data_IF_184587643474
#
_entry.id   IF_184587643474
#
_cell.length_a   1.000
_cell.length_b   1.000
_cell.length_c   1.000
_cell.angle_alpha   90.00
_cell.angle_beta   90.00
_cell.angle_gamma   90.00
#
_symmetry.space_group_name_H-M   'P 1'
#
loop_
_entity.id
_entity.type
_entity.pdbx_description
1 polymer ?
#
# COMPACT_ATOMS: atom_id res chain seq x y z
N UNK A 1 -4.13 21.00 34.83
CA UNK A 1 -3.92 19.15 34.73
C UNK A 1 -2.49 18.20 35.02
N UNK A 2 -2.24 17.69 34.83
CA UNK A 2 -0.94 16.69 34.75
C UNK A 2 -1.01 16.45 33.32
N UNK A 3 0.16 16.46 32.50
CA UNK A 3 0.28 16.50 31.18
C UNK A 3 0.06 15.00 30.84
N UNK A 4 0.42 14.30 31.91
CA UNK A 4 0.70 12.72 31.37
C UNK A 4 -1.22 12.28 31.47
N UNK A 5 -1.86 12.78 32.34
CA UNK A 5 -3.15 12.47 32.94
C UNK A 5 -3.91 13.00 31.58
N UNK A 6 -3.78 14.19 30.74
CA UNK A 6 -4.64 14.74 29.80
C UNK A 6 -4.40 14.25 28.33
N UNK A 7 -2.63 13.76 28.53
CA UNK A 7 -2.41 11.95 27.81
C UNK A 7 -3.01 11.14 27.34
N UNK A 8 -3.78 10.91 28.55
CA UNK A 8 -4.91 9.26 28.53
C UNK A 8 -6.48 10.24 28.45
N UNK A 9 -6.62 11.35 28.79
CA UNK A 9 -8.09 11.43 28.23
C UNK A 9 -8.25 11.71 26.84
N UNK A 10 -7.17 12.86 26.31
CA UNK A 10 -7.23 12.64 24.85
C UNK A 10 -6.99 11.21 23.99
N UNK A 11 -6.11 10.17 24.71
CA UNK A 11 -6.07 9.28 23.69
C UNK A 11 -7.70 8.41 23.95
N UNK A 12 -8.39 8.19 24.99
CA UNK A 12 -9.72 7.94 25.10
C UNK A 12 -11.09 8.37 24.22
N UNK A 13 -10.47 9.79 24.25
CA UNK A 13 -11.81 10.49 23.47
C UNK A 13 -11.41 10.33 22.12
N UNK A 14 -10.17 10.08 21.28
CA UNK A 14 -9.57 9.85 20.59
C UNK A 14 -10.26 8.22 20.15
N UNK A 15 -9.73 7.59 20.90
CA UNK A 15 -10.84 6.36 20.40
C UNK A 15 -12.42 6.14 20.24
N UNK A 16 -13.04 6.79 21.16
CA UNK A 16 -14.52 6.98 21.22
C UNK A 16 -14.69 7.41 20.29
N UNK A 17 -14.03 8.52 19.52
CA UNK A 17 -14.82 9.31 18.43
C UNK A 17 -14.36 8.40 17.39
N UNK A 18 -13.32 7.55 17.10
CA UNK A 18 -12.52 6.79 15.78
C UNK A 18 -13.61 5.45 15.98
N UNK A 19 -14.12 5.08 17.14
CA UNK A 19 -15.19 3.77 17.11
C UNK A 19 -16.90 4.55 16.94
N UNK A 20 -16.78 5.60 16.83
CA UNK A 20 -18.03 5.57 16.46
C UNK A 20 -18.68 5.65 15.09
N UNK A 21 -17.65 5.38 14.23
CA UNK A 21 -17.68 4.97 12.62
C UNK A 21 -17.45 6.54 11.72
N UNK A 22 -16.78 7.05 12.34
CA UNK A 22 -16.73 8.88 12.12
C UNK A 22 -15.44 8.77 10.82
N UNK A 23 -15.23 9.32 9.98
CA UNK A 23 -13.76 9.12 9.40
C UNK A 23 -12.57 9.73 10.07
N UNK A 24 -11.33 8.47 9.66
CA UNK A 24 -10.17 9.06 11.00
C UNK A 24 -9.58 11.08 10.81
N UNK A 25 -9.29 11.37 9.60
CA UNK A 25 -9.27 12.69 9.65
C UNK A 25 -10.38 13.61 10.35
N UNK A 26 -11.96 13.36 10.22
CA UNK A 26 -12.26 13.95 11.16
C UNK A 26 -12.18 13.90 12.19
N UNK A 27 -12.10 12.71 12.78
CA UNK A 27 -12.06 12.18 14.46
C UNK A 27 -10.91 12.95 15.09
N UNK A 28 -9.56 12.88 14.13
CA UNK A 28 -8.58 13.91 14.54
C UNK A 28 -8.96 15.24 15.24
N UNK A 29 -9.14 15.68 13.54
CA UNK A 29 -10.27 17.08 13.54
C UNK A 29 -10.81 17.36 14.59
N UNK A 30 -12.07 16.96 15.38
CA UNK A 30 -12.86 16.81 16.40
C UNK A 30 -12.15 16.89 17.37
N UNK A 31 -11.53 15.75 17.70
CA UNK A 31 -11.14 15.92 19.27
C UNK A 31 -10.12 17.34 19.40
N UNK A 32 -8.89 17.23 18.28
CA UNK A 32 -8.22 18.87 18.31
C UNK A 32 -8.66 19.40 18.27
N UNK A 33 -9.89 20.01 17.72
CA UNK A 33 -10.38 21.34 17.53
C UNK A 33 -11.19 21.41 19.04
N UNK A 34 -11.59 20.43 19.30
CA UNK A 34 -12.53 20.28 20.81
C UNK A 34 -11.80 20.50 22.31
N UNK A 35 -10.24 19.87 22.22
CA UNK A 35 -9.18 20.29 23.01
C UNK A 35 -8.80 21.72 23.26
N UNK A 36 -8.10 21.88 21.74
CA UNK A 36 -7.82 23.38 21.55
C UNK A 36 -8.55 24.50 21.79
N UNK A 37 -9.92 24.34 21.87
CA UNK A 37 -10.44 25.22 22.62
C UNK A 37 -11.25 25.36 23.97
N UNK A 38 -11.09 23.77 24.63
CA UNK A 38 -11.24 24.02 25.87
C UNK A 38 -9.90 25.10 26.55
N UNK A 39 -8.78 24.12 26.61
CA UNK A 39 -7.28 24.43 27.12
C UNK A 39 -6.84 25.93 26.19
N UNK A 40 -7.11 26.25 24.69
CA UNK A 40 -5.97 27.55 24.55
C UNK A 40 -7.27 28.58 24.44
N UNK A 41 -9.17 28.07 24.07
CA UNK A 41 -9.64 29.09 23.82
C UNK A 41 -9.91 29.30 21.87
N UNK A 42 -10.50 30.37 22.29
CA UNK A 42 -11.15 30.62 20.43
C UNK A 42 -10.01 31.03 19.56
N UNK A 43 -8.97 31.52 19.76
CA UNK A 43 -7.69 32.41 19.28
C UNK A 43 -6.79 30.89 18.31
N UNK A 44 -7.16 29.69 19.40
CA UNK A 44 -6.25 28.37 18.58
C UNK A 44 -7.37 27.90 17.64
N UNK A 45 -8.39 28.85 17.13
CA UNK A 45 -8.83 27.94 16.09
C UNK A 45 -8.37 28.83 14.80
N UNK A 46 -7.94 29.98 15.15
CA UNK A 46 -7.01 31.25 14.08
C UNK A 46 -5.67 29.80 13.25
N UNK A 47 -5.00 28.79 14.00
CA UNK A 47 -4.23 28.75 13.64
C UNK A 47 -4.62 27.20 12.88
N UNK A 48 -5.80 26.58 13.28
CA UNK A 48 -6.30 25.37 12.23
C UNK A 48 -5.99 25.65 10.78
N UNK A 49 -6.45 26.19 10.06
CA UNK A 49 -6.36 26.78 8.67
C UNK A 49 -5.22 26.56 8.36
N UNK A 50 -4.05 27.12 9.27
CA UNK A 50 -2.71 27.84 8.88
C UNK A 50 -1.97 26.82 8.76
N UNK A 51 -2.40 25.65 9.99
CA UNK A 51 -1.83 24.12 10.28
C UNK A 51 -1.93 23.56 9.21
N UNK A 52 -3.41 23.22 8.84
CA UNK A 52 -3.90 22.25 7.52
C UNK A 52 -3.27 22.88 6.03
N UNK A 53 -2.95 24.08 5.50
CA UNK A 53 -2.42 24.99 4.78
C UNK A 53 -1.31 24.56 4.62
N UNK A 54 -0.26 24.25 5.77
CA UNK A 54 1.42 24.48 5.73
C UNK A 54 1.14 22.69 5.75
N UNK A 55 0.67 21.86 6.39
CA UNK A 55 0.68 20.71 6.05
C UNK A 55 0.88 19.95 4.70
N UNK A 56 -0.04 20.90 4.00
CA UNK A 56 -0.56 20.55 2.56
C UNK A 56 0.34 21.55 1.97
N UNK A 57 0.82 22.36 1.80
CA UNK A 57 1.68 22.66 1.10
C UNK A 57 3.28 22.37 0.51
N UNK A 58 3.22 21.03 0.44
CA UNK A 58 4.91 20.35 0.02
C UNK A 58 4.36 19.40 -0.79
N UNK A 59 5.81 19.94 -1.82
CA UNK A 59 5.62 19.15 -3.15
C UNK A 59 5.84 18.30 -3.48
N UNK A 60 6.52 17.08 -1.75
CA UNK A 60 6.66 15.80 -1.66
C UNK A 60 5.16 14.78 -2.03
N UNK A 61 4.07 15.57 -1.40
CA UNK A 61 2.91 15.01 -1.42
C UNK A 61 2.44 14.73 -2.62
N UNK A 62 2.95 14.98 -3.83
CA UNK A 62 2.23 15.06 -5.02
C UNK A 62 2.74 13.09 -5.52
N UNK A 63 3.90 12.70 -4.68
CA UNK A 63 4.29 11.58 -4.74
C UNK A 63 2.83 10.67 -4.58
N UNK A 64 2.24 10.83 -3.59
CA UNK A 64 0.97 10.46 -3.11
C UNK A 64 -0.23 10.16 -4.35
N UNK A 65 -0.56 11.01 -4.71
CA UNK A 65 -1.81 11.08 -5.75
C UNK A 65 -1.02 10.01 -7.25
N UNK A 66 0.30 10.41 -7.34
CA UNK A 66 1.02 9.89 -8.17
C UNK A 66 1.18 8.64 -8.45
N UNK A 67 1.50 7.54 -7.44
CA UNK A 67 1.63 6.09 -7.18
C UNK A 67 0.59 5.70 -6.73
N UNK A 68 -0.75 6.44 -6.30
CA UNK A 68 -1.94 6.10 -6.66
C UNK A 68 -2.34 5.23 -7.86
N UNK A 69 -2.42 6.22 -8.69
CA UNK A 69 -3.06 6.43 -10.18
C UNK A 69 -1.72 5.22 -10.86
N UNK A 70 -0.89 5.57 -10.58
CA UNK A 70 -0.04 4.17 -11.18
C UNK A 70 -0.31 3.11 -10.63
N UNK A 71 -0.63 2.87 -9.53
CA UNK A 71 -1.34 1.56 -9.02
C UNK A 71 -2.89 1.25 -9.19
N UNK A 72 -3.94 2.25 -9.52
CA UNK A 72 -5.20 2.30 -9.57
C UNK A 72 -5.15 1.44 -11.31
N UNK A 73 -4.00 2.25 -11.67
CA UNK A 73 -4.12 2.20 -13.09
C UNK A 73 -4.36 0.49 -13.87
N UNK A 74 -3.39 -0.01 -12.99
CA UNK A 74 -2.76 -1.30 -13.61
C UNK A 74 -4.10 -2.40 -12.27
N UNK A 75 -4.14 -1.93 -11.50
CA UNK A 75 -5.30 -2.52 -10.51
C UNK A 75 -6.78 -3.17 -11.65
N UNK A 76 -7.23 -1.75 -12.47
CA UNK A 76 -8.16 -1.46 -12.98
C UNK A 76 -8.03 -2.81 -14.55
N UNK A 77 -6.98 -3.05 -14.69
CA UNK A 77 -6.56 -4.14 -15.71
C UNK A 77 -6.45 -5.13 -15.35
N UNK A 78 -6.02 -6.57 -16.69
CA UNK A 78 -5.70 -7.85 -16.41
C UNK A 78 -4.50 -7.80 -15.17
N UNK A 79 -3.58 -7.27 -15.02
CA UNK A 79 -2.33 -7.08 -14.91
C UNK A 79 -2.22 -8.09 -13.78
N UNK A 80 -2.70 -7.95 -12.72
CA UNK A 80 -2.82 -8.69 -11.83
C UNK A 80 -3.14 -10.42 -12.37
N UNK A 81 -4.23 -10.45 -13.03
CA UNK A 81 -4.40 -11.91 -13.28
C UNK A 81 -3.22 -12.22 -14.30
N UNK A 82 -2.34 -11.70 -15.00
CA UNK A 82 -1.07 -12.20 -16.01
C UNK A 82 0.11 -12.23 -14.93
N UNK A 83 -0.12 -11.26 -14.20
CA UNK A 83 1.26 -11.49 -13.13
C UNK A 83 1.41 -12.89 -12.48
N UNK A 84 -0.17 -13.13 -12.00
CA UNK A 84 -0.67 -14.52 -11.11
C UNK A 84 -0.18 -15.28 -12.18
N UNK A 85 -0.74 -15.74 -13.35
CA UNK A 85 -0.20 -16.85 -14.22
C UNK A 85 0.73 -16.97 -14.68
N UNK A 86 1.57 -15.67 -14.98
CA UNK A 86 2.73 -16.18 -15.01
C UNK A 86 3.80 -16.75 -13.79
N UNK A 87 3.27 -16.17 -12.70
CA UNK A 87 3.86 -17.06 -11.58
C UNK A 87 3.53 -18.92 -11.38
N UNK A 88 2.19 -18.47 -11.43
CA UNK A 88 1.70 -20.49 -11.38
C UNK A 88 2.51 -21.00 -12.76
N UNK A 89 2.31 -20.79 -13.89
CA UNK A 89 3.15 -20.97 -14.54
C UNK A 89 4.78 -21.43 -14.59
N UNK A 90 5.56 -21.00 -14.06
CA UNK A 90 7.07 -21.27 -13.47
C UNK A 90 6.88 -21.83 -12.33
N UNK A 91 6.26 -21.39 -11.20
CA UNK A 91 6.58 -22.34 -9.96
C UNK A 91 5.24 -23.67 -9.92
N UNK A 92 4.71 -23.81 -11.15
CA UNK A 92 3.56 -25.21 -10.80
C UNK A 92 4.42 -26.64 -10.63
N UNK A 93 5.76 -26.48 -10.17
CA UNK A 93 6.21 -27.93 -10.19
C UNK A 93 7.16 -27.51 -8.54
N UNK A 94 6.59 -26.34 -7.77
CA UNK A 94 7.20 -26.33 -6.41
C UNK A 94 6.27 -27.25 -5.24
N UNK A 95 6.38 -27.44 -4.37
CA UNK A 95 5.45 -28.07 -3.48
C UNK A 95 4.33 -26.92 -2.52
N UNK A 96 3.58 -26.50 -2.76
CA UNK A 96 2.58 -25.94 -2.22
C UNK A 96 2.44 -24.73 -3.35
N UNK A 97 3.06 -24.80 -4.67
CA UNK A 97 3.34 -23.67 -5.98
C UNK A 97 2.19 -22.89 -6.19
N UNK A 98 0.64 -22.83 -5.70
CA UNK A 98 -0.40 -22.23 -5.68
C UNK A 98 -0.44 -20.91 -5.04
N UNK A 99 0.13 -21.46 -3.15
CA UNK A 99 0.07 -20.43 -2.60
C UNK A 99 1.42 -19.56 -2.62
N UNK A 100 2.73 -20.30 -3.34
CA UNK A 100 3.73 -19.44 -3.78
C UNK A 100 3.59 -18.35 -4.72
N UNK A 101 2.99 -18.97 -5.97
CA UNK A 101 2.43 -17.82 -6.73
C UNK A 101 1.58 -16.93 -6.40
N UNK A 102 0.79 -16.66 -5.44
CA UNK A 102 0.24 -15.81 -4.69
C UNK A 102 0.60 -14.80 -4.20
N UNK A 103 1.92 -15.64 -3.58
CA UNK A 103 2.32 -14.45 -2.66
C UNK A 103 3.78 -14.00 -3.41
N UNK A 104 4.23 -14.09 -4.52
CA UNK A 104 4.92 -14.18 -5.67
C UNK A 104 4.46 -13.02 -6.38
N UNK A 105 3.25 -13.26 -6.60
CA UNK A 105 2.05 -12.33 -7.57
C UNK A 105 1.48 -11.07 -6.20
N UNK A 106 1.09 -11.41 -5.45
CA UNK A 106 1.22 -10.69 -4.34
C UNK A 106 2.71 -9.37 -4.40
N UNK A 107 4.06 -10.07 -4.37
CA UNK A 107 4.81 -9.16 -4.19
C UNK A 107 5.16 -8.43 -5.26
N UNK A 108 5.23 -8.62 -6.46
CA UNK A 108 5.20 -8.18 -7.71
C UNK A 108 3.83 -6.77 -8.05
N UNK A 109 3.13 -7.19 -7.78
CA UNK A 109 1.71 -6.30 -7.73
C UNK A 109 1.78 -5.14 -6.61
N UNK A 110 2.56 -5.41 -5.71
CA UNK A 110 2.78 -4.86 -4.30
C UNK A 110 3.65 -3.29 -4.49
N UNK A 111 4.97 -4.07 -5.79
CA UNK A 111 5.76 -3.00 -5.83
C UNK A 111 5.15 -2.68 -7.23
N UNK A 112 4.17 -2.21 -7.69
CA UNK A 112 3.52 -1.44 -8.65
C UNK A 112 2.48 -0.35 -7.86
N UNK A 113 1.21 -0.87 -7.32
CA UNK A 113 0.11 -0.42 -6.50
C UNK A 113 0.71 0.22 -5.08
N UNK A 114 1.71 -0.05 -4.69
CA UNK A 114 1.95 0.38 -2.72
C UNK A 114 0.87 0.18 -2.18
N UNK A 115 0.09 -0.34 -1.93
CA UNK A 115 -1.31 -0.64 -1.78
C UNK A 115 -1.98 -1.95 -1.18
N UNK A 116 -1.77 -2.39 0.24
CA UNK A 116 -2.49 -3.78 0.26
C UNK A 116 -3.41 -3.92 -0.01
N UNK A 117 -4.57 -2.93 0.30
CA UNK A 117 -6.22 -3.21 -0.24
C UNK A 117 -5.91 -3.68 -1.86
N UNK A 118 -5.45 -2.91 -2.51
CA UNK A 118 -5.65 -3.18 -4.07
C UNK A 118 -4.44 -4.14 -4.40
N UNK A 119 -3.40 -4.89 -3.35
CA UNK A 119 -2.82 -6.01 -3.79
C UNK A 119 -4.01 -7.24 -3.54
N UNK A 120 -4.67 -7.08 -2.48
CA UNK A 120 -5.19 -7.94 -1.78
C UNK A 120 -6.84 -8.01 -3.40
N UNK A 121 -7.33 -7.22 -3.21
CA UNK A 121 -8.38 -7.17 -4.05
C UNK A 121 -7.76 -8.07 -5.63
N UNK A 122 -6.59 -7.17 -6.18
CA UNK A 122 -6.55 -7.62 -7.34
C UNK A 122 -6.03 -9.38 -7.74
N UNK A 123 -5.37 -9.76 -6.61
CA UNK A 123 -4.84 -11.04 -6.84
C UNK A 123 -5.46 -12.46 -5.64
N UNK A 124 -6.54 -11.44 -5.17
CA UNK A 124 -7.83 -12.47 -4.36
C UNK A 124 -8.50 -12.98 -5.36
N UNK A 125 -9.06 -11.50 -6.32
CA UNK A 125 -9.80 -12.22 -7.38
C UNK A 125 -9.86 -13.18 -8.19
N UNK A 126 -8.26 -13.62 -8.38
CA UNK A 126 -7.92 -14.41 -9.40
C UNK A 126 -7.38 -15.70 -8.61
N UNK A 127 -6.66 -16.09 -7.69
CA UNK A 127 -5.94 -16.32 -6.53
C UNK A 127 -6.49 -17.27 -5.81
N UNK A 128 -7.50 -16.98 -4.95
CA UNK A 128 -8.74 -17.77 -4.27
C UNK A 128 -9.84 -18.47 -5.39
N UNK A 129 -10.41 -18.22 -6.02
CA UNK A 129 -11.30 -19.14 -7.02
C UNK A 129 -10.33 -20.22 -7.85
N UNK A 130 -9.10 -20.14 -8.05
CA UNK A 130 -7.75 -20.83 -8.86
C UNK A 130 -7.63 -22.11 -7.66
N UNK A 131 -7.00 -21.64 -6.23
CA UNK A 131 -6.90 -22.48 -5.61
C UNK A 131 -8.26 -23.14 -4.87
N UNK A 132 -9.40 -22.51 -4.62
CA UNK A 132 -10.71 -23.52 -4.59
C UNK A 132 -10.76 -24.49 -5.47
N UNK A 133 -11.03 -23.93 -7.07
CA UNK A 133 -10.90 -25.08 -7.68
C UNK A 133 -10.00 -26.50 -7.82
N UNK A 134 -9.05 -26.67 -7.10
CA UNK A 134 -8.00 -27.51 -6.58
C UNK A 134 -7.79 -27.81 -5.52
N UNK A 135 -9.12 -28.15 -4.53
CA UNK A 135 -9.32 -28.76 -3.90
C UNK A 135 -8.58 -27.47 -2.23
N UNK A 136 -7.74 -26.50 -2.65
CA UNK A 136 -7.16 -25.76 -1.30
C UNK A 136 -8.35 -25.35 -0.26
N UNK A 137 -8.23 -25.72 1.10
CA UNK A 137 -8.77 -24.99 2.18
C UNK A 137 -8.79 -23.73 2.19
N UNK A 138 -10.17 -23.21 1.97
CA UNK A 138 -10.52 -21.46 2.17
C UNK A 138 -9.72 -20.68 2.56
N UNK A 139 -9.32 -21.72 4.05
CA UNK A 139 -8.75 -20.28 5.02
C UNK A 139 -7.33 -20.55 4.33
N UNK A 140 -6.65 -21.04 4.23
CA UNK A 140 -5.19 -21.24 3.12
C UNK A 140 -4.91 -20.24 2.12
N UNK A 141 -6.45 -20.81 1.33
CA UNK A 141 -6.51 -19.68 -0.30
C UNK A 141 -6.78 -18.24 0.23
N UNK A 142 -7.97 -17.64 1.18
CA UNK A 142 -7.74 -16.40 2.03
C UNK A 142 -6.60 -15.84 2.73
N UNK A 143 -5.96 -16.91 3.59
CA UNK A 143 -4.70 -16.63 4.06
C UNK A 143 -3.47 -16.02 3.39
N UNK A 144 -3.34 -16.86 2.51
CA UNK A 144 -2.37 -16.41 1.43
C UNK A 144 -2.55 -15.13 0.67
N UNK A 145 -3.40 -14.77 0.18
CA UNK A 145 -4.10 -13.34 -0.30
C UNK A 145 -3.29 -12.50 1.06
N UNK A 146 -4.48 -12.63 2.33
CA UNK A 146 -3.80 -11.61 3.38
C UNK A 146 -2.92 -11.82 3.48
N UNK A 147 -1.76 -12.42 3.77
CA UNK A 147 -0.48 -11.95 4.08
C UNK A 147 0.20 -11.86 2.95
N UNK A 148 0.23 -11.92 1.98
CA UNK A 148 0.54 -11.30 0.48
C UNK A 148 0.25 -9.85 0.09
N UNK A 149 -0.88 -9.52 0.45
CA UNK A 149 -1.42 -8.19 0.48
C UNK A 149 -0.66 -7.70 1.69
N UNK A 150 -0.22 -7.64 2.80
CA UNK A 150 0.72 -7.19 3.84
C UNK A 150 1.99 -6.91 3.05
N UNK A 151 2.15 -7.03 2.20
CA UNK A 151 3.80 -6.41 1.07
C UNK A 151 3.52 -5.51 0.74
N UNK A 152 2.23 -5.10 0.53
CA UNK A 152 2.02 -3.79 -0.39
C UNK A 152 2.44 -2.62 0.52
N UNK A 153 2.35 -2.61 1.70
CA UNK A 153 2.93 -1.34 3.03
C UNK A 153 4.36 -1.30 2.97
N UNK A 154 5.53 -2.75 2.35
CA UNK A 154 6.71 -3.06 2.64
C UNK A 154 7.59 -2.94 1.22
N UNK A 155 6.78 -3.51 0.25
CA UNK A 155 7.48 -3.40 -0.90
C UNK A 155 7.60 -2.31 -1.85
N UNK A 156 8.60 -1.91 -1.85
CA UNK A 156 8.73 -0.47 -2.26
C UNK A 156 8.37 -0.54 -3.78
N UNK A 157 7.56 0.67 -4.88
CA UNK A 157 6.98 2.24 -4.18
C UNK A 157 5.75 1.81 -2.85
N UNK A 158 6.01 2.71 -1.93
CA UNK A 158 5.01 1.76 -0.65
C UNK A 158 4.15 3.90 -0.38
N UNK A 159 2.45 4.03 -0.77
CA UNK A 159 1.95 5.04 -0.22
C UNK A 159 2.30 4.94 1.29
N UNK A 160 2.39 4.07 1.91
CA UNK A 160 2.50 4.27 3.66
C UNK A 160 3.76 4.82 3.98
N UNK A 161 4.87 4.15 3.02
CA UNK A 161 6.38 4.74 3.27
C UNK A 161 6.42 6.26 2.97
N UNK A 162 5.33 6.84 1.84
CA UNK A 162 5.87 7.90 1.72
C UNK A 162 5.00 8.82 2.86
N UNK A 163 4.30 8.75 3.18
CA UNK A 163 3.49 9.16 4.22
C UNK A 163 4.19 9.04 5.46
N UNK A 164 4.85 8.35 5.84
CA UNK A 164 5.91 8.44 6.94
C UNK A 164 6.88 9.08 6.95
N UNK A 165 7.73 8.93 5.37
CA UNK A 165 8.54 9.86 5.25
C UNK A 165 8.32 11.40 5.28
N UNK A 166 7.21 12.01 4.55
CA UNK A 166 6.70 13.64 4.71
C UNK A 166 6.51 13.57 6.81
N UNK A 167 5.51 12.84 7.03
CA UNK A 167 5.41 12.67 8.30
C UNK A 167 6.98 13.11 9.45
N UNK A 168 7.54 12.40 9.06
CA UNK A 168 9.05 12.27 9.74
C UNK A 168 10.60 13.25 9.03
N UNK A 169 9.84 13.86 8.00
CA UNK A 169 11.05 14.43 7.61
C UNK A 169 12.22 13.17 6.73
N UNK A 170 11.74 12.09 6.51
CA UNK A 170 12.61 11.41 6.46
C UNK A 170 12.93 10.90 4.91
N UNK A 171 14.08 11.37 4.30
CA UNK A 171 14.27 10.67 2.40
C UNK A 171 12.92 9.81 2.27
N UNK A 172 12.62 9.74 1.50
CA UNK A 172 11.38 9.20 0.83
C UNK A 172 11.74 7.77 -0.04
N UNK A 173 13.36 8.37 -0.57
CA UNK A 173 13.86 7.50 -1.36
C UNK A 173 15.00 6.49 -0.30
N UNK A 174 15.30 6.90 0.49
CA UNK A 174 16.27 6.22 1.37
C UNK A 174 15.10 5.22 2.36
N UNK A 175 14.10 5.68 2.59
CA UNK A 175 12.91 4.29 3.07
C UNK A 175 12.65 3.52 2.30
N UNK A 176 12.41 3.58 1.03
CA UNK A 176 11.97 2.63 -0.16
C UNK A 176 13.07 1.76 -0.09
N UNK A 177 14.64 2.45 -0.09
CA UNK A 177 15.50 1.07 -0.16
C UNK A 177 15.79 0.53 1.19
N UNK A 178 15.49 1.29 2.26
CA UNK A 178 15.44 0.24 3.70
C UNK A 178 14.40 -0.71 3.08
N UNK A 179 13.30 -0.60 2.87
CA UNK A 179 12.02 -1.48 2.94
C UNK A 179 12.56 -2.83 1.85
N UNK A 180 13.33 -2.92 1.20
CA UNK A 180 13.57 -4.09 -0.24
C UNK A 180 14.43 -4.95 0.86
N UNK A 181 14.63 -5.12 1.76
CA UNK A 181 15.53 -6.16 2.31
C UNK A 181 14.57 -6.49 3.56
N UNK A 182 13.87 -6.00 4.08
CA UNK A 182 12.50 -6.21 5.05
C UNK A 182 11.32 -7.03 4.38
N UNK A 183 11.35 -6.41 3.02
CA UNK A 183 10.25 -6.73 2.05
C UNK A 183 10.73 -8.39 1.42
N UNK A 184 11.96 -8.62 1.15
CA UNK A 184 12.28 -9.68 0.15
C UNK A 184 12.48 -11.22 1.59
N UNK A 185 12.58 -10.62 2.73
CA UNK A 185 12.86 -11.60 3.90
C UNK A 185 11.66 -11.89 3.93
N UNK A 186 10.73 -10.80 4.40
CA UNK A 186 8.98 -11.12 4.68
C UNK A 186 8.35 -12.16 3.64
N UNK A 187 8.86 -12.19 2.17
CA UNK A 187 8.36 -12.84 1.18
C UNK A 187 8.82 -14.16 1.14
N UNK A 188 10.29 -14.40 1.48
CA UNK A 188 11.08 -15.53 1.56
C UNK A 188 10.37 -16.28 2.54
N UNK A 189 10.16 -16.00 3.97
CA UNK A 189 9.40 -16.17 5.53
C UNK A 189 7.86 -16.78 4.84
N UNK A 190 7.16 -15.90 4.28
CA UNK A 190 5.94 -16.72 3.90
C UNK A 190 6.05 -18.13 2.67
N UNK A 191 6.92 -17.77 2.21
CA UNK A 191 7.46 -18.68 0.76
C UNK A 191 7.96 -20.37 1.95
N UNK A 192 9.00 -19.85 2.54
CA UNK A 192 9.20 -21.08 3.66
C UNK A 192 8.12 -21.54 3.69
N UNK A 193 7.44 -20.72 5.03
CA UNK A 193 6.84 -21.06 5.69
C UNK A 193 5.71 -21.98 5.24
N UNK A 194 4.43 -21.77 3.79
CA UNK A 194 4.09 -22.25 2.98
C UNK A 194 4.72 -23.39 2.16
N UNK A 195 6.10 -24.02 1.88
CA UNK A 195 6.56 -25.32 1.79
C UNK A 195 6.63 -25.49 2.78
N UNK A 196 6.86 -25.93 4.02
CA UNK A 196 6.76 -26.24 5.32
C UNK A 196 5.73 -26.86 5.55
N UNK A 197 4.64 -26.03 5.68
CA UNK A 197 3.56 -26.54 5.93
C UNK A 197 2.62 -27.95 4.87
N UNK A 198 2.74 -27.32 3.59
CA UNK A 198 2.64 -28.28 2.44
C UNK A 198 3.23 -30.09 3.15
N UNK A 199 4.62 -29.41 3.23
CA UNK A 199 5.58 -30.24 3.30
C UNK A 199 5.07 -31.56 4.44
N UNK A 200 4.88 -30.73 5.78
CA UNK A 200 4.30 -31.34 6.94
C UNK A 200 2.77 -32.28 6.80
N UNK A 201 1.75 -31.58 6.08
CA UNK A 201 0.38 -32.23 5.14
C UNK A 201 0.49 -33.09 5.07
N UNK A 202 1.36 -33.61 4.32
CA UNK A 202 1.88 -34.77 3.47
C UNK A 202 0.80 -34.83 2.50
N UNK A 203 0.41 -33.83 1.84
CA UNK A 203 -0.80 -33.83 1.30
C UNK A 203 -0.28 -33.91 -0.22
N UNK A 204 -0.12 -34.57 -1.43
CA UNK A 204 0.43 -34.78 -2.20
C UNK A 204 -0.80 -34.65 -3.56
N UNK A 205 -1.92 -33.77 -3.07
CA UNK A 205 -2.76 -33.25 -3.98
C UNK A 205 -2.51 -31.79 -4.04
N UNK A 206 -1.65 -31.16 -3.50
CA UNK A 206 -1.64 -29.60 -3.28
C UNK A 206 -0.17 -29.68 -4.56
N UNK A 207 0.44 -30.80 -5.16
CA UNK A 207 1.29 -30.53 -6.48
C UNK A 207 0.14 -30.24 -8.17
N UNK A 208 0.29 -29.18 -8.11
CA UNK A 208 -0.44 -28.82 -9.35
C UNK A 208 0.18 -29.84 -10.56
N UNK A 209 -0.94 -30.43 -10.58
CA UNK A 209 -1.16 -32.02 -12.33
C UNK A 209 -1.09 -31.27 -13.61
N UNK A 210 -0.42 -29.62 -13.52
CA UNK A 210 -0.62 -28.94 -15.23
C UNK A 210 0.83 -29.05 -14.84
N UNK A 211 1.61 -29.65 -15.92
CA UNK A 211 3.12 -29.20 -16.18
C UNK A 211 3.11 -28.31 -17.36
N UNK A 212 3.84 -27.17 -17.25
CA UNK A 212 3.63 -26.30 -18.62
C UNK A 212 5.16 -26.33 -18.89
N UNK A 213 5.20 -26.37 -20.37
CA UNK A 213 6.04 -26.33 -21.59
C UNK A 213 7.13 -25.27 -21.41
N UNK A 214 8.03 -25.09 -21.70
CA UNK A 214 8.94 -23.95 -21.76
C UNK A 214 8.26 -23.00 -22.93
N UNK A 215 7.78 -23.75 -23.67
CA UNK A 215 6.77 -22.40 -24.77
C UNK A 215 6.27 -21.96 -24.42
N UNK A 216 4.83 -22.31 -23.21
CA UNK A 216 4.28 -21.96 -22.75
C UNK A 216 4.73 -20.81 -21.11
N UNK A 217 5.82 -21.43 -21.18
CA UNK A 217 6.25 -20.29 -19.59
C UNK A 217 6.77 -18.88 -20.58
N UNK A 218 7.36 -19.16 -21.55
CA UNK A 218 7.77 -17.40 -22.28
C UNK A 218 6.84 -16.87 -23.14
N UNK A 219 5.56 -17.63 -23.68
CA UNK A 219 4.54 -16.92 -23.73
C UNK A 219 3.72 -15.77 -22.98
N UNK A 220 3.89 -16.18 -21.67
CA UNK A 220 3.19 -15.00 -20.83
C UNK A 220 3.91 -13.71 -20.66
N UNK A 221 5.44 -14.18 -20.75
CA UNK A 221 6.43 -12.88 -20.16
C UNK A 221 6.05 -11.70 -21.14
N UNK A 222 5.73 -11.56 -22.46
CA UNK A 222 5.79 -9.94 -23.03
C UNK A 222 4.31 -9.36 -22.08
N UNK A 223 3.70 -10.17 -21.90
CA UNK A 223 2.58 -8.85 -21.22
C UNK A 223 2.64 -8.61 -19.14
N UNK A 224 3.64 -9.25 -19.08
CA UNK A 224 4.19 -9.43 -17.51
C UNK A 224 5.28 -8.54 -17.67
N UNK A 225 6.58 -8.27 -18.62
CA UNK A 225 7.58 -7.20 -18.90
C UNK A 225 6.97 -5.79 -18.75
N UNK A 226 6.26 -5.42 -19.52
CA UNK A 226 6.43 -3.45 -19.14
C UNK A 226 6.07 -3.06 -18.24
N UNK A 227 5.43 -3.88 -17.32
CA UNK A 227 5.20 -3.66 -15.85
C UNK A 227 6.84 -3.94 -14.86
N UNK A 228 7.30 -5.60 -15.13
CA UNK A 228 8.26 -4.75 -14.53
C UNK A 228 9.54 -3.97 -15.35
N UNK A 229 9.69 -3.57 -15.84
CA UNK A 229 10.63 -2.47 -16.79
C UNK A 229 10.04 -1.26 -16.01
N UNK A 230 8.71 -0.99 -15.94
CA UNK A 230 8.53 0.49 -14.94
C UNK A 230 8.94 0.17 -13.51
N UNK A 231 8.66 -0.81 -12.86
CA UNK A 231 9.13 -1.18 -11.51
C UNK A 231 10.52 -0.74 -11.76
N UNK A 232 11.34 -1.42 -12.10
CA UNK A 232 12.96 -1.34 -12.12
C UNK A 232 13.00 -0.08 -12.95
N UNK A 233 12.76 0.79 -13.61
CA UNK A 233 12.76 1.82 -14.49
C UNK A 233 12.52 2.86 -13.06
N UNK A 234 11.06 3.06 -12.04
CA UNK A 234 10.87 3.57 -11.07
C UNK A 234 12.18 3.88 -10.10
N UNK A 235 12.65 2.66 -9.92
CA UNK A 235 13.46 2.09 -8.58
C UNK A 235 14.40 2.58 -9.19
N UNK A 236 15.17 2.34 -10.38
CA UNK A 236 16.48 2.34 -10.76
C UNK A 236 16.43 4.12 -10.97
N UNK A 237 15.77 5.56 -11.56
CA UNK A 237 15.55 6.74 -11.36
C UNK A 237 15.55 7.20 -10.40
N UNK A 238 15.04 6.25 -9.09
CA UNK A 238 15.42 7.25 -8.01
C UNK A 238 16.57 6.40 -7.54
N UNK A 239 16.78 5.45 -7.14
CA UNK A 239 18.17 5.18 -6.32
C UNK A 239 19.40 5.62 -7.14
N UNK A 240 19.02 6.04 -8.64
CA UNK A 240 20.13 6.37 -9.37
C UNK A 240 20.22 7.62 -8.86
N UNK A 241 19.62 8.99 -8.36
CA UNK A 241 19.27 10.04 -7.71
C UNK A 241 19.24 11.26 -9.22
N UNK A 242 18.64 10.42 -10.38
CA UNK A 242 18.24 10.78 -11.51
C UNK A 242 16.95 11.56 -11.60
N UNK A 243 15.90 11.37 -10.24
CA UNK A 243 14.86 12.17 -10.44
C UNK A 243 14.15 11.75 -8.82
N UNK A 244 13.29 12.69 -8.76
CA UNK A 244 12.86 12.62 -7.10
C UNK A 244 11.60 11.53 -6.82
N UNK A 245 11.32 11.56 -5.69
CA UNK A 245 10.37 10.17 -6.02
C UNK A 245 9.01 11.15 -6.28
N UNK A 246 8.37 12.28 -6.77
CA UNK A 246 7.57 12.66 -7.34
C UNK A 246 7.53 12.95 -8.71
N UNK A 247 8.86 13.22 -9.31
CA UNK A 247 8.66 13.13 -10.61
C UNK A 247 8.66 11.74 -11.18
N UNK A 248 9.86 10.62 -10.33
CA UNK A 248 9.15 9.46 -11.03
C UNK A 248 7.76 8.65 -11.02
N UNK A 249 6.99 9.00 -9.55
CA UNK A 249 5.91 8.54 -9.44
C UNK A 249 4.81 8.84 -10.83
N UNK A 250 5.18 10.37 -11.03
CA UNK A 250 4.57 11.01 -12.21
C UNK A 250 5.07 10.20 -13.47
N UNK A 251 6.41 9.82 -14.05
CA UNK A 251 6.26 8.88 -15.01
C UNK A 251 5.80 8.11 -15.25
N UNK A 252 6.05 6.98 -13.69
CA UNK A 252 5.07 6.00 -13.74
C UNK A 252 3.98 5.64 -14.09
N UNK A 253 3.27 6.51 -13.22
CA UNK A 253 1.84 6.63 -13.77
C UNK A 253 1.44 6.73 -14.96
N UNK A 254 2.07 8.00 -15.75
CA UNK A 254 1.72 8.40 -16.67
C UNK A 254 1.83 6.75 -17.56
N UNK A 255 3.07 6.34 -17.38
CA UNK A 255 3.65 4.74 -18.32
C UNK A 255 2.63 3.72 -17.86
N UNK A 256 2.38 3.71 -16.76
CA UNK A 256 0.89 2.42 -16.55
C UNK A 256 -0.17 3.07 -16.96
N UNK A 257 -0.98 4.25 -17.07
CA UNK A 257 -1.98 4.86 -17.83
C UNK A 257 -1.77 4.01 -19.46
N UNK A 258 -1.04 4.70 -19.98
CA UNK A 258 -0.55 4.11 -21.58
C UNK A 258 -0.23 2.72 -21.74
N UNK A 259 0.23 1.85 -20.62
CA UNK A 259 -0.14 0.85 -20.75
C UNK A 259 -1.39 0.52 -20.72
N UNK A 260 -2.13 0.70 -20.06
CA UNK A 260 -3.60 0.54 -19.50
C UNK A 260 -4.85 0.41 -20.89
N UNK A 261 -4.10 1.51 -21.15
CA UNK A 261 -4.55 2.08 -22.73
C UNK A 261 -4.19 1.11 -23.96
N UNK A 262 -3.35 1.28 -23.96
CA UNK A 262 -2.53 0.50 -25.50
C UNK A 262 -2.65 -1.16 -25.12
N UNK A 263 -1.92 -1.93 -24.24
CA UNK A 263 -1.60 -2.79 -24.26
C UNK A 263 -3.47 -3.45 -23.61
N UNK A 264 -3.72 -2.91 -22.32
CA UNK A 264 -5.05 -3.96 -22.21
C UNK A 264 -6.52 -3.25 -22.65
N UNK A 265 -6.01 -2.15 -23.40
CA UNK A 265 -7.51 -1.64 -24.17
C UNK A 265 -8.51 -1.05 -23.32
N UNK A 266 -8.24 -0.52 -22.48
CA UNK A 266 -9.02 0.89 -21.21
C UNK A 266 -9.15 1.91 -22.46
N UNK A 267 -9.80 1.51 -23.36
CA UNK A 267 -10.22 3.12 -24.30
C UNK A 267 -11.77 3.08 -23.56
N UNK A 268 -12.18 2.66 -23.00
CA UNK A 268 -13.34 3.12 -22.62
C UNK A 268 -13.55 4.04 -21.80
N UNK A 269 -13.97 5.41 -22.10
CA UNK A 269 -13.91 7.12 -21.18
C UNK A 269 -14.32 6.88 -19.82
N UNK A 270 -15.58 5.97 -19.71
CA UNK A 270 -16.07 5.84 -18.22
C UNK A 270 -14.83 5.17 -17.45
N UNK A 271 -14.32 3.65 -17.87
CA UNK A 271 -13.87 3.28 -17.07
C UNK A 271 -12.04 4.05 -16.83
N UNK A 272 -12.05 4.26 -17.44
CA UNK A 272 -10.45 5.61 -17.43
C UNK A 272 -11.30 6.17 -16.30
N UNK A 273 -12.51 7.01 -16.27
CA UNK A 273 -12.67 7.91 -15.45
C UNK A 273 -13.02 7.24 -13.83
N UNK A 274 -13.70 6.36 -14.04
CA UNK A 274 -13.78 5.76 -12.82
C UNK A 274 -12.17 5.37 -12.07
N UNK A 275 -11.20 5.23 -12.92
CA UNK A 275 -9.75 4.72 -11.92
C UNK A 275 -9.36 5.76 -11.56
N UNK A 276 -9.64 7.60 -12.65
CA UNK A 276 -9.01 8.66 -11.97
C UNK A 276 -9.79 8.60 -11.06
N UNK A 277 -11.12 8.80 -11.34
CA UNK A 277 -12.46 9.45 -10.03
C UNK A 277 -11.72 8.44 -8.25
N UNK A 278 -11.50 7.11 -8.37
CA UNK A 278 -11.37 6.28 -7.36
C UNK A 278 -10.19 6.65 -6.40
N UNK A 279 -8.51 6.94 -7.94
CA UNK A 279 -7.47 7.64 -7.24
C UNK A 279 -7.44 8.53 -6.64
N UNK A 280 -8.36 9.77 -7.17
CA UNK A 280 -8.41 10.73 -6.31
C UNK A 280 -9.28 10.76 -4.93
N UNK A 281 -10.17 9.91 -5.00
CA UNK A 281 -10.80 10.33 -3.59
C UNK A 281 -9.89 9.66 -2.54
N UNK A 282 -8.87 8.53 -3.01
CA UNK A 282 -7.97 7.38 -2.15
C UNK A 282 -7.01 9.15 -1.71
N UNK A 283 -6.78 9.41 -2.61
CA UNK A 283 -5.55 10.54 -2.36
C UNK A 283 -5.71 11.56 -1.54
N UNK A 284 -7.06 12.09 -1.99
CA UNK A 284 -7.66 13.34 -0.97
C UNK A 284 -8.01 12.76 0.20
N UNK A 285 -8.22 11.25 0.61
CA UNK A 285 -8.35 11.36 1.94
C UNK A 285 -7.41 10.89 2.28
N UNK A 286 -6.35 10.49 2.09
CA UNK A 286 -4.98 10.44 3.16
C UNK A 286 -4.53 11.37 2.72
N UNK A 287 -4.51 12.63 1.98
CA UNK A 287 -4.08 14.12 2.33
C UNK A 287 -4.72 14.99 3.19
N UNK A 288 -5.98 14.64 3.36
CA UNK A 288 -7.05 14.96 4.71
C UNK A 288 -6.46 14.32 6.20
N UNK A 289 -6.16 12.88 5.72
CA UNK A 289 -5.63 12.67 7.18
C UNK A 289 -4.35 13.43 7.69
N UNK A 290 -3.16 13.13 7.10
CA UNK A 290 -2.14 13.80 7.07
C UNK A 290 -2.23 15.55 7.34
N UNK A 291 -3.03 15.96 6.83
CA UNK A 291 -3.26 17.22 7.61
C UNK A 291 -4.21 17.68 8.98
N UNK A 292 -4.94 16.49 9.14
CA UNK A 292 -5.48 16.36 10.50
C UNK A 292 -4.88 16.10 11.20
N UNK A 293 -3.87 14.86 10.69
CA UNK A 293 -2.67 14.66 12.06
C UNK A 293 -1.32 15.74 12.03
N UNK A 294 -1.80 16.79 11.20
CA UNK A 294 -1.06 17.70 11.81
C UNK A 294 -1.79 18.24 12.80
N UNK A 295 -2.97 18.85 12.92
CA UNK A 295 -3.53 19.56 13.91
C UNK A 295 -3.59 19.00 15.00
N UNK A 296 -3.35 17.60 14.95
CA UNK A 296 -3.91 16.86 16.26
C UNK A 296 -2.23 16.79 16.67
N UNK A 297 -1.39 16.85 16.06
CA UNK A 297 0.12 16.79 16.75
C UNK A 297 0.60 18.09 17.41
N UNK A 298 -0.02 19.12 16.56
CA UNK A 298 -0.06 20.82 17.09
C UNK A 298 -0.40 20.54 18.64
N UNK A 299 -2.00 19.79 18.51
CA UNK A 299 -2.41 20.10 19.98
C UNK A 299 -1.93 19.25 20.94
N UNK A 300 -1.40 18.12 21.10
CA UNK A 300 -0.64 17.31 21.86
C UNK A 300 0.76 17.97 22.31
N UNK A 301 1.31 19.26 21.41
CA UNK A 301 2.41 19.79 21.70
C UNK A 301 2.04 20.75 22.28
N UNK A 302 0.92 21.49 21.93
CA UNK A 302 0.76 22.98 22.99
C UNK A 302 0.24 22.44 24.49
N UNK A 303 -0.45 21.46 24.72
CA UNK A 303 -0.69 21.08 25.68
C UNK A 303 0.16 20.28 26.50
N UNK A 304 1.32 20.16 26.36
CA UNK A 304 3.09 19.57 26.30
C UNK A 304 2.70 18.55 26.91
N UNK A 305 2.08 17.37 25.95
CA UNK A 305 1.48 16.01 26.02
C UNK A 305 2.86 15.61 25.78
N UNK A 306 3.45 15.59 24.51
CA UNK A 306 4.09 14.81 23.78
C UNK A 306 5.92 15.12 24.79
N UNK A 307 6.12 16.04 25.31
CA UNK A 307 7.09 16.20 26.31
C UNK A 307 7.04 15.83 27.73
N UNK A 308 5.98 15.93 28.07
CA UNK A 308 5.72 14.88 29.46
C UNK A 308 5.98 13.63 29.46
N UNK A 309 5.84 12.41 27.74
CA UNK A 309 5.75 11.26 27.79
C UNK A 309 6.95 11.13 27.48
N UNK A 310 8.17 12.44 26.67
CA UNK A 310 9.38 11.71 26.74
C UNK A 310 10.50 12.05 27.81
N UNK A 311 9.91 12.74 28.64
CA UNK A 311 10.58 12.68 30.29
C UNK A 311 9.78 12.03 30.97
N UNK A 312 8.91 10.72 30.75
CA UNK A 312 8.64 9.84 31.25
C UNK A 312 9.09 8.20 30.92
N UNK A 313 9.94 8.23 29.94
CA UNK A 313 10.35 7.04 28.93
C UNK A 313 11.87 7.18 29.70
#
# INVERSE_FOLDING_TARGET
MDPILLGGIVALSTILVLFSGVSVALGLLIVSTGFLLIFDGLRSLELIPEILFGKLDNFALLAIPMFIIMGSSIASTRAGADLYEALERWLTRVPGGLVISNLGACALFSAMSGSSPATCAAIGKMGIPEMRKRGYPDGVAAGSIAAGGTLGILIPPSVTMIVYGIATETSIGRLFLAGVIPGLLLVGLFMAWSLYSTWKSGDQQLLSSRVYTWKEKFEILPRVLPFLAIIIGVLYAMYGGIATPSETAAVGALLCLLIAVIIYKLWNPKDLWVVLRDSTKESVMIMFIIAAAGVFSYMLSSLFITQAIAEWI
#
